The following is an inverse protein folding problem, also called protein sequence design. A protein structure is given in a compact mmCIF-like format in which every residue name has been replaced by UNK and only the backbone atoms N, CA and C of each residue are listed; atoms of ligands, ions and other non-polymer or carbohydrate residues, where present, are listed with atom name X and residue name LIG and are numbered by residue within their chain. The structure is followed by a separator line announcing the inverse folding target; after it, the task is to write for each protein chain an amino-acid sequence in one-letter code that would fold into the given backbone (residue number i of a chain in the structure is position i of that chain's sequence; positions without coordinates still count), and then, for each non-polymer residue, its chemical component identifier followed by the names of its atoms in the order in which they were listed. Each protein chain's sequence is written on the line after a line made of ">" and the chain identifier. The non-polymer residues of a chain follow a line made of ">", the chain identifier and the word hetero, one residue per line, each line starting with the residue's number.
data_IF_402064005492
#
_entry.id   IF_402064005492
#
_cell.length_a   1.000
_cell.length_b   1.000
_cell.length_c   1.000
_cell.angle_alpha   90.00
_cell.angle_beta   90.00
_cell.angle_gamma   90.00
#
_symmetry.space_group_name_H-M   'P 1'
#
loop_
_entity.id
_entity.type
_entity.pdbx_description
1 polymer ?
#
# COMPACT_ATOMS: atom_id res chain seq x y z
N UNK A 1 3.00 -2.47 27.05
CA UNK A 1 2.64 -0.76 26.83
C UNK A 1 3.15 -0.90 24.99
N UNK A 2 2.06 -0.11 23.91
CA UNK A 2 2.82 0.28 22.75
C UNK A 2 3.35 0.64 22.49
N UNK A 3 4.50 0.82 21.70
CA UNK A 3 5.64 2.05 21.63
C UNK A 3 5.03 2.47 20.36
N UNK A 4 4.35 2.12 19.33
CA UNK A 4 4.08 2.84 18.48
C UNK A 4 2.92 3.66 18.20
N UNK A 5 2.81 4.97 18.28
CA UNK A 5 1.70 6.35 18.37
C UNK A 5 1.08 5.80 16.97
N UNK A 6 1.86 5.99 15.60
CA UNK A 6 1.32 6.43 14.24
C UNK A 6 1.68 5.48 13.77
N UNK A 7 1.12 4.70 12.41
CA UNK A 7 1.88 3.80 11.41
C UNK A 7 0.87 4.78 10.03
N UNK A 8 2.10 5.36 9.63
CA UNK A 8 1.59 6.49 8.14
C UNK A 8 2.32 5.08 7.14
N UNK A 9 1.59 4.64 5.99
CA UNK A 9 1.77 4.42 5.07
C UNK A 9 1.37 4.79 3.88
N UNK A 10 2.48 4.95 2.52
CA UNK A 10 2.13 4.96 1.32
C UNK A 10 2.68 4.17 0.13
N UNK A 11 1.42 3.71 -0.37
CA UNK A 11 0.91 2.71 -1.51
C UNK A 11 1.67 1.50 -0.70
N UNK A 12 1.50 1.25 0.46
CA UNK A 12 1.90 -0.62 1.08
C UNK A 12 1.13 -1.59 0.23
N UNK A 13 1.95 -2.62 0.44
CA UNK A 13 1.43 -4.22 -0.18
C UNK A 13 0.57 -4.76 0.94
N UNK A 14 -0.48 -4.02 1.84
CA UNK A 14 -0.61 -4.59 2.69
C UNK A 14 -1.97 -5.81 2.67
N UNK A 15 -2.06 -5.90 1.68
CA UNK A 15 -2.92 -7.33 0.82
C UNK A 15 -2.54 -8.09 -0.28
N UNK A 16 -1.28 -7.77 -0.40
CA UNK A 16 -0.29 -8.25 -2.01
C UNK A 16 -0.45 -7.33 -2.83
N UNK A 17 0.28 -8.09 -3.97
CA UNK A 17 0.15 -6.90 -5.05
C UNK A 17 0.18 -8.45 -6.15
N UNK A 18 0.17 -7.88 -7.22
CA UNK A 18 0.46 -8.65 -8.88
C UNK A 18 2.04 -7.86 -9.44
N UNK A 19 2.12 -6.98 -8.70
CA UNK A 19 3.45 -6.31 -9.45
C UNK A 19 3.16 -5.62 -10.68
N UNK A 20 1.40 -5.22 -10.82
CA UNK A 20 1.19 -4.69 -12.13
C UNK A 20 0.37 -5.97 -13.14
N UNK A 21 1.21 -6.26 -13.78
CA UNK A 21 0.57 -7.57 -14.53
C UNK A 21 2.01 -8.99 -14.04
N UNK A 22 3.06 -8.76 -13.63
CA UNK A 22 4.25 -9.33 -13.34
C UNK A 22 3.74 -11.24 -13.11
N UNK A 23 2.80 -11.07 -12.13
CA UNK A 23 2.17 -11.98 -11.49
C UNK A 23 2.02 -13.01 -12.41
N UNK A 24 0.75 -12.16 -13.17
CA UNK A 24 0.08 -13.23 -14.46
C UNK A 24 1.08 -13.80 -15.43
N UNK A 25 1.84 -13.03 -15.46
CA UNK A 25 3.11 -13.69 -16.84
C UNK A 25 4.15 -14.67 -16.25
N UNK A 26 4.47 -14.77 -14.69
CA UNK A 26 5.37 -15.73 -14.26
C UNK A 26 4.28 -16.64 -14.26
N UNK A 27 3.07 -16.71 -13.93
CA UNK A 27 1.76 -18.02 -13.75
C UNK A 27 1.84 -18.50 -15.57
N UNK A 28 1.86 -17.54 -16.48
CA UNK A 28 1.29 -18.39 -17.56
C UNK A 28 2.65 -19.08 -18.12
N UNK A 29 4.16 -18.31 -17.94
CA UNK A 29 5.25 -18.43 -18.58
C UNK A 29 5.84 -20.06 -17.28
N UNK A 30 5.44 -19.83 -16.02
CA UNK A 30 5.63 -21.01 -15.03
C UNK A 30 4.36 -22.48 -15.79
N UNK A 31 3.43 -22.04 -16.54
CA UNK A 31 2.95 -23.15 -16.86
C UNK A 31 3.70 -23.94 -18.26
N UNK A 32 4.05 -22.76 -18.84
CA UNK A 32 4.76 -23.36 -20.03
C UNK A 32 5.97 -23.97 -19.76
N UNK A 33 6.29 -23.64 -18.87
CA UNK A 33 7.92 -23.93 -18.62
C UNK A 33 7.71 -25.26 -17.69
N UNK A 34 6.63 -25.59 -16.89
CA UNK A 34 6.59 -26.63 -15.52
C UNK A 34 7.63 -26.10 -14.79
N UNK A 35 7.57 -24.83 -14.47
CA UNK A 35 8.28 -24.33 -13.13
C UNK A 35 7.28 -23.65 -12.19
N UNK A 36 7.77 -23.32 -11.04
CA UNK A 36 6.55 -22.79 -10.11
C UNK A 36 6.93 -20.82 -10.55
N UNK A 37 5.90 -20.44 -10.70
CA UNK A 37 6.25 -18.97 -11.20
C UNK A 37 6.91 -18.28 -9.90
N UNK A 38 6.43 -18.73 -8.35
CA UNK A 38 7.79 -17.86 -7.56
C UNK A 38 9.22 -18.15 -7.87
N UNK A 39 9.54 -19.07 -9.00
CA UNK A 39 10.46 -19.11 -9.18
C UNK A 39 11.58 -18.16 -9.89
N UNK A 40 10.43 -17.44 -10.60
CA UNK A 40 10.79 -16.74 -11.85
C UNK A 40 10.41 -15.18 -11.23
N UNK A 41 9.33 -14.77 -10.30
CA UNK A 41 8.94 -13.52 -9.08
C UNK A 41 10.63 -13.64 -8.67
N UNK A 42 10.94 -14.39 -8.05
CA UNK A 42 12.20 -14.74 -6.96
C UNK A 42 13.64 -14.01 -8.22
N UNK A 43 13.77 -14.56 -9.41
CA UNK A 43 14.79 -14.52 -9.92
C UNK A 43 14.50 -13.10 -10.25
N UNK A 44 13.51 -12.20 -10.89
CA UNK A 44 13.67 -10.60 -11.74
C UNK A 44 13.65 -9.87 -9.73
N UNK A 45 12.43 -9.93 -8.71
CA UNK A 45 12.21 -8.95 -8.04
C UNK A 45 12.93 -9.40 -6.42
N UNK A 46 13.45 -10.72 -6.56
CA UNK A 46 14.07 -11.24 -4.72
C UNK A 46 13.04 -12.02 -4.14
N UNK A 47 13.08 -12.88 -3.25
CA UNK A 47 12.68 -13.55 -2.22
C UNK A 47 11.22 -12.27 -1.33
N UNK A 48 11.54 -11.37 -1.37
CA UNK A 48 10.43 -10.15 -0.55
C UNK A 48 9.16 -10.18 -1.52
N UNK A 49 9.75 -10.07 -2.51
CA UNK A 49 9.04 -9.85 -4.18
C UNK A 49 7.81 -10.73 -4.06
N UNK A 50 8.05 -12.53 -3.95
CA UNK A 50 7.08 -13.54 -3.42
C UNK A 50 6.67 -13.30 -2.09
N UNK A 51 7.00 -12.96 -1.13
CA UNK A 51 6.36 -12.56 0.08
C UNK A 51 5.09 -11.88 -0.04
N UNK A 52 4.99 -10.40 -0.68
CA UNK A 52 4.28 -9.63 -1.19
C UNK A 52 3.10 -10.05 -2.41
N UNK A 53 3.64 -11.69 -3.18
CA UNK A 53 2.90 -11.45 -4.08
C UNK A 53 1.06 -11.37 -3.54
N UNK A 54 0.00 -11.06 -4.10
CA UNK A 54 -1.29 -11.74 -3.89
C UNK A 54 -2.06 -13.07 -3.84
N UNK A 55 -2.29 -13.42 -2.85
CA UNK A 55 -2.50 -14.79 -2.35
C UNK A 55 -1.24 -15.73 -1.37
N UNK A 56 -0.09 -15.23 -1.05
CA UNK A 56 1.44 -15.20 -0.64
C UNK A 56 1.13 -15.97 0.40
N UNK A 57 1.22 -17.02 0.84
CA UNK A 57 1.58 -17.79 2.17
C UNK A 57 2.28 -17.14 3.05
N UNK A 58 2.36 -15.94 3.34
CA UNK A 58 3.23 -15.09 4.02
C UNK A 58 1.98 -13.98 4.23
N UNK A 59 1.58 -13.51 3.16
CA UNK A 59 -0.04 -12.72 3.67
C UNK A 59 -0.87 -13.08 4.55
N UNK A 60 -0.96 -14.55 3.46
CA UNK A 60 -2.33 -15.40 4.29
C UNK A 60 -2.15 -15.63 5.90
N UNK A 61 -0.62 -15.62 6.16
CA UNK A 61 -0.38 -15.95 7.53
C UNK A 61 -0.45 -14.65 8.23
N UNK A 62 0.14 -13.32 8.25
CA UNK A 62 -0.15 -12.16 8.94
C UNK A 62 -1.40 -11.18 8.60
N UNK A 63 -2.00 -11.55 7.80
CA UNK A 63 -3.44 -11.15 7.54
C UNK A 63 -4.46 -11.78 8.10
N UNK A 64 -3.91 -13.28 8.70
CA UNK A 64 -4.89 -14.37 9.27
C UNK A 64 -5.97 -13.55 10.66
N UNK A 65 -5.54 -12.43 11.42
CA UNK A 65 -5.70 -11.90 12.48
C UNK A 65 -6.17 -10.35 12.59
N UNK A 66 -6.54 -9.72 13.50
CA UNK A 66 -5.99 -8.41 13.44
C UNK A 66 -5.06 -7.49 12.68
N UNK A 67 -5.40 -6.90 11.76
CA UNK A 67 -4.43 -5.72 11.11
C UNK A 67 -4.30 -4.29 11.84
N UNK A 68 -5.29 -4.22 12.90
CA UNK A 68 -4.43 -3.40 14.10
C UNK A 68 -4.38 -3.54 14.88
N UNK A 69 -3.57 -2.82 15.52
CA UNK A 69 -3.19 -2.76 16.68
C UNK A 69 -4.23 -2.00 18.36
N UNK A 70 -4.10 -2.66 19.18
CA UNK A 70 -4.56 -1.32 20.19
C UNK A 70 -3.87 -0.03 20.45
N UNK A 71 -4.23 1.27 20.26
CA UNK A 71 -3.18 2.19 20.95
C UNK A 71 -2.48 2.91 19.78
N UNK A 72 -2.42 2.01 18.35
CA UNK A 72 -1.80 3.19 17.43
C UNK A 72 -2.84 3.44 16.35
N UNK A 73 -2.45 4.87 15.66
CA UNK A 73 -3.63 5.75 14.68
C UNK A 73 -3.02 5.07 13.42
N UNK A 74 -4.04 4.52 12.50
CA UNK A 74 -3.60 4.62 10.94
C UNK A 74 -3.68 4.98 10.15
N UNK A 75 -2.79 5.39 9.38
CA UNK A 75 -3.05 5.85 8.17
C UNK A 75 -2.31 5.31 6.95
N UNK A 76 -3.14 5.26 5.78
CA UNK A 76 -2.90 4.16 4.40
C UNK A 76 -3.46 5.07 3.41
N UNK A 77 -2.24 6.01 2.46
CA UNK A 77 -2.30 6.97 1.62
C UNK A 77 -2.04 5.93 0.19
N UNK A 78 -2.92 5.75 -0.12
CA UNK A 78 -2.67 4.71 -1.69
C UNK A 78 -3.00 6.16 -3.01
N UNK A 79 -2.75 5.69 -4.17
CA UNK A 79 -2.90 5.96 -5.58
C UNK A 79 -3.55 5.38 -6.65
N UNK A 80 -4.16 5.69 -7.00
CA UNK A 80 -5.67 5.24 -7.95
C UNK A 80 -4.51 5.08 -9.52
N UNK A 81 -3.38 5.45 -9.27
CA UNK A 81 -3.09 5.01 -10.73
C UNK A 81 -1.28 4.13 -10.37
N UNK A 82 -1.69 3.75 -9.29
CA UNK A 82 -0.25 2.72 -8.67
C UNK A 82 -0.09 1.42 -9.41
N UNK A 83 0.58 2.04 -10.49
CA UNK A 83 1.22 0.41 -11.32
C UNK A 83 2.44 -1.06 -10.45
N UNK A 84 2.38 -0.61 -9.75
CA UNK A 84 3.24 -1.41 -8.45
C UNK A 84 2.15 -1.87 -7.38
N UNK A 85 1.57 -1.58 -6.77
CA UNK A 85 0.59 -2.23 -6.01
C UNK A 85 -0.70 -2.10 -6.51
N UNK A 86 -0.90 -3.67 -7.14
CA UNK A 86 -2.32 -3.96 -8.00
C UNK A 86 -2.94 -4.86 -7.56
N UNK A 87 -4.59 -4.80 -7.24
CA UNK A 87 -5.22 -3.15 -7.45
C UNK A 87 -4.75 -2.10 -6.15
N UNK A 88 -5.06 -1.26 -6.65
CA UNK A 88 -4.59 -0.24 -5.82
C UNK A 88 -5.02 -0.34 -4.52
N UNK A 89 -6.29 -0.18 -3.64
CA UNK A 89 -7.22 -0.60 -2.78
C UNK A 89 -6.31 -1.87 -2.26
N UNK A 90 -5.39 -2.95 -2.49
CA UNK A 90 -4.78 -3.61 -1.51
C UNK A 90 -3.79 -2.80 -0.72
N UNK A 91 -3.48 -1.61 -1.08
CA UNK A 91 -2.97 -0.65 -0.21
C UNK A 91 -3.66 -0.39 1.60
N UNK A 92 -5.31 -0.26 1.48
CA UNK A 92 -5.90 -0.20 2.32
C UNK A 92 -5.71 -1.16 3.57
N UNK A 93 -5.73 -1.01 4.59
CA UNK A 93 -6.31 -1.46 6.19
C UNK A 93 -7.37 -2.01 6.52
N UNK A 94 -8.39 -2.75 6.58
CA UNK A 94 -9.68 -3.26 7.67
C UNK A 94 -8.81 -3.20 8.74
N UNK A 95 -10.03 -1.98 9.35
CA UNK A 95 -9.75 -1.83 10.70
C UNK A 95 -10.59 -3.26 11.75
N UNK A 96 -9.84 -3.20 12.67
CA UNK A 96 -9.90 -4.38 13.78
C UNK A 96 -11.14 -3.27 14.91
N UNK A 97 -11.37 -4.49 15.45
CA UNK A 97 -12.35 -3.80 16.39
C UNK A 97 -11.74 -2.82 18.08
N UNK A 98 -12.23 -1.64 17.70
CA UNK A 98 -11.68 -0.59 18.36
C UNK A 98 -10.94 0.38 18.45
N UNK A 99 -10.24 -0.09 16.74
CA UNK A 99 -9.88 0.84 15.65
C UNK A 99 -9.87 1.88 14.78
N UNK A 100 -9.28 2.63 14.67
CA UNK A 100 -9.65 3.63 13.71
C UNK A 100 -8.60 3.32 12.66
N UNK A 101 -8.43 3.22 11.26
CA UNK A 101 -7.75 3.21 10.19
C UNK A 101 -8.21 4.67 9.22
N UNK A 102 -7.36 5.34 8.82
CA UNK A 102 -7.76 6.53 7.95
C UNK A 102 -7.21 6.32 6.58
N UNK A 103 -8.03 5.81 5.43
CA UNK A 103 -7.66 5.19 4.38
C UNK A 103 -8.00 6.20 3.44
N UNK A 104 -7.15 6.54 2.72
CA UNK A 104 -6.96 7.66 1.80
C UNK A 104 -6.33 7.18 -0.01
N UNK A 105 -6.94 7.83 -0.64
CA UNK A 105 -7.07 7.93 -1.86
C UNK A 105 -6.12 9.29 -2.33
N UNK A 106 -4.86 9.19 -3.02
CA UNK A 106 -4.28 10.34 -2.73
C UNK A 106 -5.01 12.06 -4.20
N UNK A 107 -5.85 10.73 -4.76
CA UNK A 107 -6.67 11.80 -5.56
C UNK A 107 -7.80 12.98 -4.86
N UNK A 108 -8.44 11.95 -3.71
CA UNK A 108 -9.35 12.62 -3.47
C UNK A 108 -9.09 14.13 -2.97
N UNK A 109 -10.23 15.11 -3.49
CA UNK A 109 -9.85 16.37 -3.61
C UNK A 109 -8.89 17.05 -4.18
N UNK A 110 -8.31 15.62 -5.33
CA UNK A 110 -7.24 16.30 -6.06
C UNK A 110 -7.62 15.56 -7.27
N UNK A 111 -8.44 15.59 -8.39
CA UNK A 111 -8.74 14.21 -9.06
C UNK A 111 -7.60 13.97 -10.50
N UNK A 112 -6.52 15.56 -10.70
CA UNK A 112 -5.60 15.41 -11.62
C UNK A 112 -4.30 14.98 -10.85
N UNK A 113 -4.17 14.65 -9.66
CA UNK A 113 -3.19 14.05 -9.50
C UNK A 113 -2.59 12.92 -9.69
N UNK A 114 -1.66 12.80 -10.48
CA UNK A 114 -1.19 11.45 -11.56
C UNK A 114 -0.26 10.44 -10.51
N UNK A 115 0.03 11.32 -9.35
CA UNK A 115 1.15 10.14 -8.96
C UNK A 115 1.06 9.23 -8.97
N UNK A 116 2.23 8.01 -9.74
CA UNK A 116 1.93 6.69 -8.93
C UNK A 116 2.93 6.26 -8.06
N UNK A 117 3.17 4.54 -7.90
CA UNK A 117 3.73 4.53 -6.38
C UNK A 117 5.34 5.59 -6.55
N UNK A 118 6.04 5.39 -7.35
CA UNK A 118 7.42 5.70 -6.75
C UNK A 118 7.07 7.45 -6.59
N UNK A 119 6.27 7.79 -7.05
CA UNK A 119 5.60 9.49 -6.73
C UNK A 119 5.23 10.10 -5.57
N UNK A 120 4.44 8.49 -4.74
CA UNK A 120 4.08 9.16 -3.41
C UNK A 120 5.21 9.57 -2.66
N UNK A 121 6.24 8.85 -2.44
CA UNK A 121 7.35 9.13 -1.64
C UNK A 121 7.74 11.02 -1.54
N UNK A 122 7.49 11.53 -2.96
CA UNK A 122 7.75 13.49 -2.98
C UNK A 122 6.83 13.65 -3.97
N UNK A 123 5.41 13.49 -3.81
CA UNK A 123 4.65 13.90 -4.28
C UNK A 123 3.92 14.72 -2.92
N UNK A 124 3.93 16.30 -3.31
CA UNK A 124 3.44 17.29 -2.56
C UNK A 124 1.93 17.10 -1.26
N UNK A 125 1.47 16.36 -2.16
CA UNK A 125 0.21 16.19 -1.21
C UNK A 125 0.15 14.68 -0.63
N UNK A 126 0.79 13.59 -1.09
CA UNK A 126 1.28 12.67 -0.35
C UNK A 126 2.33 13.02 0.78
N UNK A 127 3.00 13.97 0.91
CA UNK A 127 3.91 14.13 2.01
C UNK A 127 3.29 15.07 2.96
N UNK A 128 2.33 16.26 2.50
CA UNK A 128 0.99 16.99 2.88
C UNK A 128 0.18 15.71 4.21
N UNK A 129 -0.41 14.67 3.40
CA UNK A 129 -1.22 14.15 4.19
C UNK A 129 -0.16 13.21 5.21
N UNK A 130 0.80 13.23 5.12
CA UNK A 130 1.71 12.50 5.94
C UNK A 130 2.05 13.23 7.10
N UNK A 131 2.05 14.71 6.82
CA UNK A 131 1.96 15.60 7.99
C UNK A 131 1.23 15.71 8.68
N UNK A 132 0.00 15.58 7.73
CA UNK A 132 -1.27 15.72 8.40
C UNK A 132 -2.13 14.39 9.88
N UNK A 133 -1.19 13.25 9.12
CA UNK A 133 -1.48 12.39 9.88
C UNK A 133 -0.71 12.06 11.42
N UNK A 134 -0.05 13.23 11.26
CA UNK A 134 1.50 12.72 12.16
C UNK A 134 1.33 14.09 13.45
N UNK A 135 0.97 15.71 12.59
CA UNK A 135 0.69 16.42 13.23
C UNK A 135 -0.65 17.47 12.74
N UNK A 136 -1.65 16.98 13.36
CA UNK A 136 -3.18 17.28 12.61
C UNK A 136 -3.46 18.93 12.91
N UNK A 137 -2.75 19.41 13.95
CA UNK A 137 -3.11 20.82 14.49
C UNK A 137 -1.96 21.92 13.86
N UNK A 138 -0.96 21.54 13.24
CA UNK A 138 0.02 22.15 12.34
C UNK A 138 0.06 22.32 10.93
N UNK A 139 -0.93 20.42 10.63
CA UNK A 139 -1.24 20.50 9.16
C UNK A 139 -2.74 20.10 8.68
N UNK A 140 -3.45 21.32 9.10
CA UNK A 140 -5.11 20.36 9.00
C UNK A 140 -5.65 19.66 7.77
N UNK A 141 -6.74 18.95 7.53
CA UNK A 141 -6.35 18.04 7.02
C UNK A 141 -7.15 19.03 5.42
N UNK A 142 -8.16 19.61 5.81
CA UNK A 142 -8.72 20.71 4.77
C UNK A 142 -8.10 21.43 3.73
N UNK A 143 -7.04 21.76 4.66
CA UNK A 143 -5.44 22.83 3.73
C UNK A 143 -5.07 21.79 3.13
N UNK A 144 -5.28 20.59 2.35
CA UNK A 144 -4.33 19.34 1.61
C UNK A 144 -3.89 19.98 0.13
N UNK A 145 -3.09 20.46 -0.02
CA UNK A 145 -2.32 20.67 -1.40
C UNK A 145 -3.45 20.29 -2.95
N UNK A 146 -3.58 21.01 -4.07
CA UNK A 146 -3.70 19.88 -5.15
C UNK A 146 -2.59 20.59 -6.36
N UNK A 147 -1.47 19.91 -6.26
CA UNK A 147 -0.98 20.32 -6.77
C UNK A 147 -0.53 18.86 -8.09
N UNK A 148 -1.29 19.10 -9.65
CA UNK A 148 -0.82 18.50 -10.53
C UNK A 148 0.54 17.74 -10.51
N UNK A 149 0.66 16.90 -10.52
CA UNK A 149 2.30 15.87 -11.02
C UNK A 149 2.33 15.26 -11.74
#
# INVERSE_FOLDING_TARGET
>A
DNKVHSLVMLGASNHGTTFGELQQQAHELGKLLDIPEQLIIRGQLGPAAVQQLDGSLFLRDLNSGSQTQPGVAYTSIASRTDGVITPPESSFLQAGPDATVDNIWLQDGCPSNAANHNDLLSDERSTYLVKSALYPEAFPRDATPCTPS
#
